data_IF_838567162256
#
_entry.id   IF_838567162256
#
_cell.length_a   1.000
_cell.length_b   1.000
_cell.length_c   1.000
_cell.angle_alpha   90.00
_cell.angle_beta   90.00
_cell.angle_gamma   90.00
#
_symmetry.space_group_name_H-M   'P 1'
#
loop_
_entity.id
_entity.type
_entity.pdbx_description
1 polymer ?
#
# COMPACT_ATOMS: atom_id res chain seq x y z
N UNK A 1 -24.57 1.15 0.49
CA UNK A 1 -23.29 1.16 0.50
C UNK A 1 -22.21 1.71 1.31
N UNK A 2 -21.48 0.66 2.13
CA UNK A 2 -20.69 1.39 3.22
C UNK A 2 -19.20 1.35 2.51
N UNK A 3 -18.86 2.77 2.62
CA UNK A 3 -17.55 3.19 2.61
C UNK A 3 -16.41 4.01 4.25
N UNK A 4 -15.55 3.72 3.47
CA UNK A 4 -14.55 4.57 5.07
C UNK A 4 -13.04 4.75 4.28
N UNK A 5 -12.49 5.76 4.70
CA UNK A 5 -11.23 6.17 4.24
C UNK A 5 -10.26 5.76 5.76
N UNK A 6 -8.50 5.85 4.99
CA UNK A 6 -7.62 5.02 5.68
C UNK A 6 -6.49 6.04 5.19
N UNK A 7 -5.40 6.58 6.11
CA UNK A 7 -4.34 7.27 5.75
C UNK A 7 -3.34 6.10 5.71
N UNK A 8 -2.64 6.06 4.88
CA UNK A 8 -1.39 5.49 4.46
C UNK A 8 0.07 6.39 4.95
N UNK A 9 -0.20 7.57 4.44
CA UNK A 9 0.81 8.56 4.83
C UNK A 9 2.27 8.39 4.14
N UNK A 10 1.67 7.98 2.64
CA UNK A 10 2.40 7.94 1.23
C UNK A 10 1.21 8.39 0.19
N UNK A 11 1.91 8.70 -0.80
CA UNK A 11 0.68 8.78 -2.13
C UNK A 11 1.00 7.24 -2.70
N UNK A 12 0.05 7.02 -3.20
CA UNK A 12 -0.46 5.66 -3.44
C UNK A 12 -0.47 5.78 -5.24
N UNK A 13 0.03 4.59 -5.52
CA UNK A 13 0.16 4.63 -7.02
C UNK A 13 -0.75 3.70 -7.53
N UNK A 14 -0.29 2.42 -6.77
CA UNK A 14 -0.80 1.02 -7.13
C UNK A 14 -1.52 0.65 -6.40
N UNK A 15 -2.26 -0.32 -6.33
CA UNK A 15 -3.17 -1.21 -5.67
C UNK A 15 -3.43 -2.30 -6.13
N UNK A 16 -3.86 -3.68 -5.23
CA UNK A 16 -4.54 -4.89 -5.70
C UNK A 16 -5.04 -5.63 -4.31
N UNK A 17 -5.77 -6.41 -4.99
CA UNK A 17 -6.01 -8.01 -3.77
C UNK A 17 -5.37 -8.87 -3.77
N UNK A 18 -4.75 -9.71 -2.81
CA UNK A 18 -4.82 -11.15 -3.31
C UNK A 18 -6.32 -11.88 -2.79
N UNK A 19 -5.61 -13.51 -3.35
CA UNK A 19 -6.79 -14.14 -3.42
C UNK A 19 -7.48 -14.46 -1.80
N UNK A 20 -6.35 -14.45 -1.00
CA UNK A 20 -6.72 -13.95 0.43
C UNK A 20 -7.21 -12.93 1.16
N UNK A 21 -7.93 -11.93 0.36
CA UNK A 21 -8.59 -10.96 0.87
C UNK A 21 -7.51 -9.57 1.70
N UNK A 22 -6.33 -9.80 1.25
CA UNK A 22 -5.31 -8.81 1.27
C UNK A 22 -5.50 -8.06 0.48
N UNK A 23 -5.16 -6.46 0.96
CA UNK A 23 -5.26 -5.49 0.33
C UNK A 23 -3.52 -5.07 -0.08
N UNK A 24 -2.93 -4.99 -0.70
CA UNK A 24 -1.42 -4.44 -1.39
C UNK A 24 -1.66 -3.17 -1.97
N UNK A 25 -0.65 -2.43 -1.27
CA UNK A 25 -0.61 -0.88 -1.51
C UNK A 25 0.66 -0.88 -1.65
N UNK A 26 0.89 0.17 -2.72
CA UNK A 26 2.48 0.45 -2.91
C UNK A 26 2.84 2.05 -3.36
N UNK A 27 3.20 2.65 -3.44
CA UNK A 27 3.99 4.02 -3.71
C UNK A 27 4.62 4.28 -2.92
N UNK A 28 5.04 6.30 -2.40
CA UNK A 28 5.89 6.72 -1.96
C UNK A 28 5.85 8.42 -2.79
N UNK A 29 7.22 9.11 -2.23
CA UNK A 29 7.64 10.20 -3.07
C UNK A 29 8.69 10.16 -3.84
N UNK A 30 9.00 9.23 -4.72
CA UNK A 30 10.12 9.17 -5.63
C UNK A 30 11.36 9.18 -5.00
N UNK A 31 12.25 9.89 -5.49
CA UNK A 31 13.50 9.46 -5.65
C UNK A 31 14.15 10.96 -5.18
N UNK A 32 13.27 11.80 -5.20
CA UNK A 32 13.63 12.88 -5.03
C UNK A 32 13.98 13.69 -3.35
N UNK A 33 14.13 12.90 -2.79
CA UNK A 33 15.08 13.52 -1.50
C UNK A 33 13.86 14.03 -0.52
N UNK A 34 12.53 13.64 -0.69
CA UNK A 34 11.09 14.40 -0.44
C UNK A 34 11.20 14.24 1.40
N UNK A 35 11.79 13.17 2.00
CA UNK A 35 11.66 12.51 3.45
C UNK A 35 10.28 11.67 3.10
N UNK A 36 9.74 11.19 2.39
CA UNK A 36 8.88 10.47 2.23
C UNK A 36 9.48 9.17 1.54
N UNK A 37 8.94 8.13 2.54
CA UNK A 37 9.41 6.82 2.16
C UNK A 37 8.87 6.46 0.74
N UNK A 38 9.54 5.41 -0.16
CA UNK A 38 8.80 4.29 -0.94
C UNK A 38 8.63 2.86 -0.18
N UNK A 39 7.44 2.44 -0.29
CA UNK A 39 6.91 1.50 0.16
C UNK A 39 5.85 0.66 -0.35
N UNK A 40 5.84 -0.87 0.14
CA UNK A 40 4.79 -1.52 -0.27
C UNK A 40 3.98 -1.79 0.67
N UNK A 41 2.93 -2.14 1.25
CA UNK A 41 2.17 -2.67 2.42
C UNK A 41 1.27 -3.76 2.00
N UNK A 42 1.02 -4.69 3.09
CA UNK A 42 -0.14 -5.52 3.18
C UNK A 42 -1.37 -5.00 4.31
N UNK A 43 -2.19 -5.12 3.85
CA UNK A 43 -3.76 -4.68 5.14
C UNK A 43 -4.46 -5.93 5.00
N UNK A 44 -4.74 -6.51 6.49
CA UNK A 44 -6.39 -6.75 6.30
C UNK A 44 -7.12 -5.56 6.17
N UNK A 45 -8.61 -6.03 5.50
CA UNK A 45 -9.61 -4.97 5.79
C UNK A 45 -10.63 -5.77 6.74
N UNK A 46 -10.94 -4.62 7.47
CA UNK A 46 -12.39 -5.04 8.42
C UNK A 46 -13.50 -4.34 8.34
N UNK A 47 -14.20 -4.77 7.53
CA UNK A 47 -15.98 -3.97 6.71
C UNK A 47 -16.30 -3.81 7.74
N UNK A 48 -16.36 -4.10 9.01
CA UNK A 48 -17.31 -4.02 10.42
C UNK A 48 -17.10 -3.03 10.87
N UNK A 49 -15.49 -3.02 11.41
CA UNK A 49 -14.85 -1.66 12.48
C UNK A 49 -14.38 -0.80 10.95
N UNK A 50 -14.83 -1.06 10.23
CA UNK A 50 -14.44 0.19 8.76
C UNK A 50 -12.91 0.85 8.72
N UNK A 51 -12.06 -0.46 8.68
CA UNK A 51 -10.37 -0.16 9.08
C UNK A 51 -9.38 -0.96 8.31
N UNK A 52 -8.11 -0.71 8.08
CA UNK A 52 -7.15 -1.56 7.22
C UNK A 52 -6.30 -1.86 8.90
N UNK A 53 -6.03 -2.93 8.98
CA UNK A 53 -4.99 -3.38 9.52
C UNK A 53 -3.04 -3.82 9.36
N UNK A 54 -2.58 -3.03 9.70
CA UNK A 54 -1.44 -3.27 8.50
C UNK A 54 -0.88 -4.81 8.98
N UNK A 55 -0.76 -5.60 8.03
CA UNK A 55 -0.08 -6.97 8.16
C UNK A 55 1.53 -7.32 7.79
N UNK A 56 1.97 -6.18 6.96
CA UNK A 56 3.32 -6.34 6.51
C UNK A 56 3.88 -4.87 6.17
N UNK A 57 5.02 -4.22 5.93
CA UNK A 57 5.60 -3.59 4.93
C UNK A 57 6.76 -3.89 5.29
N UNK A 58 7.31 -3.60 3.34
CA UNK A 58 8.41 -3.41 2.94
C UNK A 58 8.57 -1.50 2.52
N UNK A 59 10.03 -1.17 3.30
CA UNK A 59 10.60 -0.08 2.78
C UNK A 59 11.30 -0.37 2.13
N UNK A 60 11.16 1.08 0.66
CA UNK A 60 12.72 0.17 -0.67
C UNK A 60 13.36 1.51 -0.28
N UNK A 61 14.72 1.25 -0.87
CA UNK A 61 15.92 2.48 -0.81
C UNK A 61 15.08 3.81 -1.35
N UNK A 62 15.66 4.60 -0.31
CA UNK A 62 15.61 5.88 -0.42
C UNK A 62 16.15 6.33 -2.29
N UNK A 63 17.40 5.78 -2.66
CA UNK A 63 17.80 5.62 -3.94
C UNK A 63 17.05 5.50 -5.12
N UNK A 64 15.94 4.27 -4.99
CA UNK A 64 14.71 3.96 -5.51
C UNK A 64 13.55 4.84 -5.83
N UNK A 65 12.96 4.90 -7.12
CA UNK A 65 11.55 5.61 -7.49
C UNK A 65 10.29 5.06 -6.62
N UNK A 66 8.81 5.84 -6.38
CA UNK A 66 8.09 4.83 -6.06
C UNK A 66 7.48 4.01 -7.08
N UNK A 67 6.95 2.79 -6.34
CA UNK A 67 5.89 1.75 -7.32
C UNK A 67 5.20 2.80 -7.68
N UNK A 68 5.01 2.58 -9.26
CA UNK A 68 3.51 3.16 -9.94
C UNK A 68 2.67 2.12 -10.62
N UNK A 69 3.20 0.61 -10.72
CA UNK A 69 1.96 -0.62 -11.11
C UNK A 69 2.65 -1.55 -9.93
N UNK A 70 1.80 -2.38 -9.84
CA UNK A 70 1.83 -4.08 -8.89
C UNK A 70 0.63 -4.88 -10.39
N UNK A 71 1.12 -6.45 -10.44
CA UNK A 71 0.26 -7.10 -10.57
C UNK A 71 0.84 -8.29 -9.63
N UNK A 72 -0.37 -8.68 -9.69
CA UNK A 72 -0.79 -9.98 -8.09
C UNK A 72 -0.75 -10.95 -8.78
N UNK A 73 0.07 -11.94 -8.83
CA UNK A 73 0.03 -13.49 -9.00
C UNK A 73 -1.16 -14.17 -8.12
N UNK A 74 -2.33 -15.20 -8.72
CA UNK A 74 -3.44 -15.29 -8.10
C UNK A 74 -3.13 -16.71 -7.14
N UNK A 75 -1.93 -17.21 -7.16
CA UNK A 75 -1.80 -17.91 -5.79
C UNK A 75 -2.30 -18.15 -4.91
#
# INVERSE_FOLDING_TARGET
>A
MSNFSYSVNVPIYCVGFTRDDKLILAGGGGAGRSGVLNKICIYHVDPTKKTLSLAGEKKLSRDEDAPMSIALHPT
#
